data_IF_080643171146
#
_entry.id   IF_080643171146
#
_cell.length_a   1.000
_cell.length_b   1.000
_cell.length_c   1.000
_cell.angle_alpha   90.00
_cell.angle_beta   90.00
_cell.angle_gamma   90.00
#
_symmetry.space_group_name_H-M   'P 1'
#
loop_
_entity.id
_entity.type
_entity.pdbx_description
1 polymer ?
#
# COMPACT_ATOMS: atom_id res chain seq x y z
N UNK A 1 58.78 -15.47 -18.97
CA UNK A 1 57.73 -14.09 -18.85
C UNK A 1 56.54 -13.53 -19.21
N UNK A 2 54.93 -13.90 -19.36
CA UNK A 2 54.36 -13.09 -19.95
C UNK A 2 53.04 -13.56 -20.04
N UNK A 3 52.44 -13.16 -19.00
CA UNK A 3 51.05 -12.66 -18.43
C UNK A 3 50.26 -11.64 -19.83
N UNK A 4 48.87 -12.19 -20.59
CA UNK A 4 48.33 -12.03 -21.30
C UNK A 4 47.06 -11.88 -21.07
N UNK A 5 46.02 -11.47 -20.36
CA UNK A 5 44.57 -11.13 -19.44
C UNK A 5 43.64 -11.33 -20.53
N UNK A 6 42.91 -12.53 -19.61
CA UNK A 6 41.52 -12.70 -20.35
C UNK A 6 40.67 -11.58 -20.30
N UNK A 7 40.03 -11.38 -21.75
CA UNK A 7 39.43 -10.09 -22.27
C UNK A 7 37.70 -10.45 -21.23
N UNK A 8 38.06 -9.50 -20.10
CA UNK A 8 36.53 -8.23 -20.44
C UNK A 8 35.05 -9.26 -20.17
N UNK A 9 35.39 -9.93 -18.76
CA UNK A 9 33.75 -9.78 -18.58
C UNK A 9 32.89 -8.65 -17.97
N UNK A 10 32.32 -7.99 -18.91
CA UNK A 10 31.38 -7.09 -18.93
C UNK A 10 30.15 -7.20 -18.28
N UNK A 11 30.23 -7.77 -17.22
CA UNK A 11 28.40 -7.59 -16.58
C UNK A 11 28.20 -6.51 -16.08
N UNK A 12 28.10 -5.19 -17.21
CA UNK A 12 27.32 -4.23 -17.04
C UNK A 12 25.64 -4.67 -16.85
N UNK A 13 25.33 -5.55 -15.68
CA UNK A 13 24.15 -5.37 -15.68
C UNK A 13 23.54 -4.15 -14.55
N UNK A 14 22.62 -3.20 -15.87
CA UNK A 14 21.96 -2.24 -15.88
C UNK A 14 21.10 -2.73 -14.58
N UNK A 15 21.10 -2.32 -13.22
CA UNK A 15 20.26 -2.98 -12.35
C UNK A 15 19.14 -1.58 -12.34
N UNK A 16 18.28 -1.85 -12.80
CA UNK A 16 16.99 -0.90 -12.13
C UNK A 16 16.33 -0.16 -11.40
N UNK A 17 17.07 0.82 -11.29
CA UNK A 17 16.57 1.34 -9.82
C UNK A 17 15.44 1.40 -9.24
N UNK A 18 15.59 0.64 -8.18
CA UNK A 18 14.21 -0.15 -6.97
C UNK A 18 14.13 1.23 -6.54
N UNK A 19 13.05 1.71 -6.90
CA UNK A 19 12.49 3.17 -6.30
C UNK A 19 11.62 2.51 -5.21
N UNK A 20 12.32 1.97 -3.71
CA UNK A 20 11.88 1.37 -3.18
C UNK A 20 11.38 2.37 -2.37
N UNK A 21 9.87 2.63 -1.00
CA UNK A 21 9.52 3.45 -0.60
C UNK A 21 10.44 3.75 0.29
N UNK A 22 10.71 5.11 1.10
CA UNK A 22 11.43 5.56 1.94
C UNK A 22 10.99 4.78 3.31
N UNK A 23 9.50 4.77 3.07
CA UNK A 23 8.38 4.63 4.84
C UNK A 23 7.22 4.32 4.02
N UNK A 24 7.00 2.90 4.79
CA UNK A 24 5.70 2.40 4.49
C UNK A 24 5.15 1.92 5.68
N UNK A 25 3.31 2.10 5.47
CA UNK A 25 2.65 2.32 6.90
C UNK A 25 1.87 1.59 6.97
N UNK A 26 1.60 0.16 7.75
CA UNK A 26 0.60 -0.35 7.25
C UNK A 26 -0.62 -0.45 8.10
N UNK A 27 -2.16 -0.22 8.13
CA UNK A 27 -2.98 -0.05 9.23
C UNK A 27 -4.15 -0.16 9.02
N UNK A 28 -4.71 -1.28 10.22
CA UNK A 28 -6.24 -1.90 9.64
C UNK A 28 -7.29 -0.98 9.66
N UNK A 29 -8.36 -1.35 9.31
CA UNK A 29 -9.31 -0.65 8.91
C UNK A 29 -10.44 -1.57 9.40
N UNK A 30 -10.46 -0.92 11.13
CA UNK A 30 -11.48 -1.29 11.58
C UNK A 30 -12.91 -1.89 11.61
N UNK A 31 -13.57 -0.44 10.09
CA UNK A 31 -14.91 -0.84 10.15
C UNK A 31 -15.09 -1.03 8.57
N UNK A 32 -13.91 -2.50 8.02
CA UNK A 32 -14.19 -2.88 6.55
C UNK A 32 -15.40 -4.32 7.37
N UNK A 33 -16.42 -4.47 6.60
CA UNK A 33 -17.08 -5.25 6.94
C UNK A 33 -17.30 -6.53 5.68
N UNK A 34 -16.09 -6.27 4.66
CA UNK A 34 -16.62 -6.86 3.21
C UNK A 34 -16.25 -8.55 3.26
N UNK A 35 -16.69 -9.48 1.97
CA UNK A 35 -16.73 -10.38 2.03
C UNK A 35 -15.36 -10.82 1.23
N UNK A 36 -14.88 -11.84 1.12
CA UNK A 36 -14.35 -12.56 0.47
C UNK A 36 -14.74 -13.03 -0.59
N UNK A 37 -14.70 -12.66 -1.94
CA UNK A 37 -15.31 -13.01 -3.70
C UNK A 37 -14.87 -14.18 -3.68
N UNK A 38 -14.26 -15.03 -2.94
CA UNK A 38 -13.83 -16.63 -3.53
C UNK A 38 -15.08 -17.51 -2.41
N UNK A 39 -14.87 -17.36 -1.22
CA UNK A 39 -15.22 -18.39 -0.81
C UNK A 39 -16.84 -17.64 0.59
N UNK A 40 -16.75 -16.13 0.70
CA UNK A 40 -17.92 -15.59 1.40
C UNK A 40 -17.77 -15.17 2.50
N UNK A 41 -16.19 -15.87 2.75
CA UNK A 41 -16.26 -15.33 4.33
C UNK A 41 -15.95 -13.68 4.42
N UNK A 42 -16.20 -13.60 6.22
CA UNK A 42 -15.51 -12.09 6.24
C UNK A 42 -13.91 -12.04 5.78
N UNK A 43 -13.93 -10.64 5.20
CA UNK A 43 -12.40 -10.60 5.00
C UNK A 43 -12.16 -9.12 5.80
N UNK A 44 -10.69 -8.96 6.62
CA UNK A 44 -10.44 -8.02 6.54
C UNK A 44 -9.38 -7.05 5.71
N UNK A 45 -9.46 -5.68 5.94
CA UNK A 45 -8.67 -5.02 5.22
C UNK A 45 -7.79 -3.77 5.74
N UNK A 46 -6.71 -3.71 5.10
CA UNK A 46 -5.72 -2.62 5.79
C UNK A 46 -5.42 -1.75 4.41
N UNK A 47 -5.09 -0.37 4.96
CA UNK A 47 -4.70 0.86 4.46
C UNK A 47 -2.90 0.81 4.20
N UNK A 48 -2.46 0.31 2.88
CA UNK A 48 -0.99 0.53 2.82
C UNK A 48 -0.49 1.56 2.18
N UNK A 49 0.15 2.43 3.17
CA UNK A 49 0.40 3.94 2.35
C UNK A 49 2.09 3.59 2.00
N UNK A 50 2.35 4.27 1.28
CA UNK A 50 3.78 3.87 0.89
C UNK A 50 4.77 5.36 0.43
N UNK A 51 5.22 6.00 1.02
CA UNK A 51 6.02 7.13 0.78
C UNK A 51 7.72 6.98 0.04
N UNK A 52 7.61 7.73 -0.78
CA UNK A 52 9.01 7.69 -1.78
C UNK A 52 9.71 8.94 -1.20
N UNK A 53 10.94 8.68 -1.47
CA UNK A 53 12.15 9.95 -0.72
C UNK A 53 11.71 11.35 -1.27
N UNK A 54 11.50 11.58 -2.97
CA UNK A 54 11.14 12.98 -3.51
C UNK A 54 9.43 12.75 -4.43
N UNK A 55 8.92 11.40 -4.02
CA UNK A 55 7.62 11.03 -4.78
C UNK A 55 6.32 11.38 -4.01
N UNK A 56 5.26 11.42 -5.03
CA UNK A 56 3.85 11.26 -4.37
C UNK A 56 3.62 10.27 -3.01
N UNK A 57 3.11 10.45 -1.87
CA UNK A 57 2.33 9.11 -1.29
C UNK A 57 1.23 8.41 -1.49
N UNK A 58 1.53 7.40 -1.74
CA UNK A 58 0.73 6.37 -2.62
C UNK A 58 -0.13 5.66 -1.78
N UNK A 59 -1.95 5.74 -1.51
CA UNK A 59 -2.08 4.70 -0.69
C UNK A 59 -2.96 3.52 -1.56
N UNK A 60 -2.92 2.30 -1.40
CA UNK A 60 -3.77 1.16 -1.65
C UNK A 60 -4.75 0.89 -0.37
N UNK A 61 -5.73 0.17 -0.64
CA UNK A 61 -6.12 -0.87 0.66
C UNK A 61 -6.41 -2.09 -0.20
N UNK A 62 -5.56 -3.09 0.66
CA UNK A 62 -5.92 -4.66 0.32
C UNK A 62 -6.83 -5.17 1.34
N UNK A 63 -7.17 -6.70 0.96
CA UNK A 63 -8.10 -7.10 1.74
C UNK A 63 -7.72 -8.33 1.55
N UNK A 64 -7.87 -8.85 2.89
CA UNK A 64 -7.47 -10.88 2.96
C UNK A 64 -8.63 -11.58 3.40
N UNK A 65 -9.05 -12.48 3.23
CA UNK A 65 -10.21 -13.32 3.34
C UNK A 65 -9.48 -14.07 5.06
N UNK A 66 -10.19 -14.08 5.82
CA UNK A 66 -9.82 -14.65 7.51
C UNK A 66 -9.95 -16.35 7.45
N UNK A 67 -10.04 -17.10 6.60
CA UNK A 67 -10.29 -18.40 6.39
C UNK A 67 -10.37 -19.09 5.15
N UNK A 68 -10.09 -20.23 5.05
CA UNK A 68 -9.17 -21.11 4.49
C UNK A 68 -8.46 -20.67 3.35
N UNK A 69 -9.46 -20.17 1.95
CA UNK A 69 -9.24 -19.74 0.95
C UNK A 69 -7.70 -18.73 0.10
N UNK A 70 -7.42 -18.33 1.20
CA UNK A 70 -6.28 -17.37 0.95
C UNK A 70 -6.50 -16.14 -0.19
N UNK A 71 -7.63 -15.57 0.06
CA UNK A 71 -7.50 -14.68 -1.10
C UNK A 71 -7.02 -13.44 -0.55
N UNK A 72 -6.37 -12.94 -1.13
CA UNK A 72 -5.83 -11.17 -0.85
C UNK A 72 -6.04 -10.37 -2.14
N UNK A 73 -6.35 -9.58 -2.05
CA UNK A 73 -6.42 -8.23 -3.32
C UNK A 73 -6.68 -6.97 -3.03
N UNK A 74 -7.01 -5.69 -3.96
CA UNK A 74 -7.13 -4.46 -3.86
C UNK A 74 -8.57 -4.42 -3.85
N UNK A 75 -9.14 -3.57 -2.85
CA UNK A 75 -10.35 -3.71 -2.21
C UNK A 75 -10.75 -2.03 -2.53
N UNK A 76 -12.33 -1.24 -3.45
CA UNK A 76 -12.43 -0.22 -2.92
C UNK A 76 -12.95 0.28 -1.67
N UNK A 77 -12.54 1.51 -1.44
CA UNK A 77 -12.40 2.60 -0.22
C UNK A 77 -13.71 2.54 0.22
N UNK A 78 -13.95 1.35 0.83
CA UNK A 78 -15.46 1.35 1.82
C UNK A 78 -15.14 1.25 3.19
N UNK A 79 -15.50 2.56 3.80
CA UNK A 79 -15.38 2.54 5.34
C UNK A 79 -16.82 3.09 5.45
N UNK A 80 -17.33 2.25 5.90
CA UNK A 80 -18.88 2.11 6.65
C UNK A 80 -19.10 3.74 7.34
N UNK A 81 -18.32 4.37 7.72
CA UNK A 81 -18.20 5.91 7.59
C UNK A 81 -17.50 6.48 6.77
N UNK A 82 -18.37 7.55 5.64
CA UNK A 82 -18.05 8.69 4.96
C UNK A 82 -17.34 9.40 5.82
N UNK A 83 -15.90 9.60 5.40
CA UNK A 83 -14.68 10.73 6.28
C UNK A 83 -15.75 11.89 6.20
N UNK A 84 -16.36 11.60 7.83
CA UNK A 84 -16.88 13.46 7.85
C UNK A 84 -15.59 14.76 7.28
N UNK A 85 -16.37 14.96 6.57
CA UNK A 85 -15.34 16.26 6.25
C UNK A 85 -15.37 17.14 7.25
N UNK A 86 -13.91 17.88 7.59
CA UNK A 86 -13.88 18.79 8.60
C UNK A 86 -14.42 19.61 7.93
N UNK A 87 -15.75 20.34 8.35
CA UNK A 87 -16.08 21.51 8.54
C UNK A 87 -15.51 22.26 8.62
N UNK A 88 -14.88 23.24 8.61
CA UNK A 88 -14.17 24.07 8.63
C UNK A 88 -14.76 25.46 9.02
N UNK A 89 -15.37 25.94 10.37
CA UNK A 89 -15.75 26.90 10.62
C UNK A 89 -17.23 26.77 10.61
N UNK A 90 -17.42 26.47 11.99
CA UNK A 90 -19.07 27.39 12.59
C UNK A 90 -18.60 27.48 13.84
N UNK A 91 -18.00 28.91 14.13
CA UNK A 91 -18.08 29.54 15.22
C UNK A 91 -19.23 30.06 15.37
N UNK A 92 -20.34 30.19 16.21
CA UNK A 92 -21.12 30.48 16.77
C UNK A 92 -20.71 31.60 18.11
N UNK A 93 -20.05 33.30 17.62
CA UNK A 93 -20.14 33.83 18.41
C UNK A 93 -21.42 34.61 19.08
N UNK A 94 -21.16 34.58 20.34
CA UNK A 94 -22.13 35.23 21.20
C UNK A 94 -21.88 36.96 21.58
N UNK A 95 -23.61 36.93 21.24
CA UNK A 95 -23.79 38.25 21.33
C UNK A 95 -25.63 38.46 22.02
#
# INVERSE_FOLDING_TARGET
>A
MSAAKDPSNDHSAVHPRIDLPERVRIRAILDYFGKCPNCGYFAEASTIERRRADGPVTTEIVACCGLPCGWSGPVPRTTMTTPRARVAGDDPGVG
#
